data_IF_260497824523
#
_entry.id   IF_260497824523
#
_cell.length_a   1.000
_cell.length_b   1.000
_cell.length_c   1.000
_cell.angle_alpha   90.00
_cell.angle_beta   90.00
_cell.angle_gamma   90.00
#
_symmetry.space_group_name_H-M   'P 1'
#
loop_
_entity.id
_entity.type
_entity.pdbx_description
1 polymer ?
#
# COMPACT_ATOMS: atom_id res chain seq x y z
N UNK A 1 24.36 -59.61 -33.39
CA UNK A 1 24.26 -58.66 -32.05
C UNK A 1 23.76 -57.56 -32.81
N UNK A 2 22.24 -56.86 -32.48
CA UNK A 2 21.43 -55.86 -32.48
C UNK A 2 22.04 -54.51 -31.59
N UNK A 3 22.63 -53.38 -31.66
CA UNK A 3 23.00 -52.76 -31.04
C UNK A 3 21.41 -51.38 -30.93
N UNK A 4 21.32 -51.94 -29.56
CA UNK A 4 19.69 -50.67 -29.34
C UNK A 4 20.33 -49.71 -28.90
N UNK A 5 19.76 -48.14 -29.72
CA UNK A 5 20.43 -46.85 -28.98
C UNK A 5 19.70 -46.43 -28.59
N UNK A 6 19.48 -46.35 -27.65
CA UNK A 6 18.58 -45.84 -26.47
C UNK A 6 18.53 -43.78 -26.52
N UNK A 7 17.88 -43.56 -26.83
CA UNK A 7 17.72 -42.39 -27.08
C UNK A 7 17.27 -41.08 -26.41
N UNK A 8 17.98 -40.52 -25.01
CA UNK A 8 17.40 -40.11 -23.72
C UNK A 8 16.66 -38.83 -24.61
N UNK A 9 15.49 -38.50 -24.37
CA UNK A 9 15.19 -36.86 -24.73
C UNK A 9 14.99 -36.88 -22.84
N UNK A 10 15.81 -35.58 -22.57
CA UNK A 10 15.81 -34.70 -22.07
C UNK A 10 14.19 -33.94 -22.01
N UNK A 11 13.49 -34.15 -21.17
CA UNK A 11 12.05 -33.01 -21.33
C UNK A 11 12.72 -31.97 -20.41
N UNK A 12 13.37 -30.34 -20.88
CA UNK A 12 13.51 -29.50 -20.02
C UNK A 12 11.46 -29.24 -19.68
N UNK A 13 11.77 -29.24 -18.67
CA UNK A 13 9.97 -28.16 -18.28
C UNK A 13 10.40 -27.52 -18.11
N UNK A 14 10.21 -25.97 -18.85
CA UNK A 14 10.44 -24.69 -19.01
C UNK A 14 9.33 -24.70 -17.89
N UNK A 15 9.12 -24.21 -16.59
CA UNK A 15 8.46 -23.55 -15.83
C UNK A 15 8.00 -22.10 -16.38
N UNK A 16 7.15 -21.49 -17.29
CA UNK A 16 6.86 -20.53 -17.49
C UNK A 16 6.26 -19.40 -16.08
N UNK A 17 7.06 -19.24 -15.29
CA UNK A 17 7.05 -18.36 -13.82
C UNK A 17 6.19 -17.12 -14.77
N UNK A 18 5.42 -16.40 -14.30
CA UNK A 18 5.15 -15.22 -14.33
C UNK A 18 6.37 -14.43 -14.00
N UNK A 19 7.11 -13.54 -15.09
CA UNK A 19 8.22 -12.76 -14.97
C UNK A 19 7.46 -11.71 -14.19
N UNK A 20 8.26 -11.22 -12.86
CA UNK A 20 8.90 -9.75 -12.20
C UNK A 20 9.60 -9.71 -11.71
N UNK A 21 10.05 -8.45 -11.62
CA UNK A 21 11.35 -8.03 -10.95
C UNK A 21 10.87 -8.69 -9.67
N UNK A 22 11.98 -9.07 -8.80
CA UNK A 22 12.10 -9.17 -7.31
C UNK A 22 12.84 -8.14 -6.79
N UNK A 23 12.61 -8.43 -5.67
CA UNK A 23 13.79 -7.29 -4.08
C UNK A 23 12.74 -5.48 -4.54
N UNK A 24 11.76 -5.70 -5.41
CA UNK A 24 11.29 -4.40 -5.73
C UNK A 24 10.58 -3.62 -4.07
N UNK A 25 9.96 -4.16 -3.31
CA UNK A 25 9.21 -4.34 -2.59
C UNK A 25 9.68 -5.19 -1.25
N UNK A 26 10.50 -5.20 -0.57
CA UNK A 26 10.81 -6.28 0.25
C UNK A 26 10.28 -5.69 1.82
N UNK A 27 9.88 -4.56 1.88
CA UNK A 27 8.89 -4.04 2.06
C UNK A 27 7.86 -3.33 1.87
N UNK A 28 6.67 -3.24 2.45
CA UNK A 28 5.21 -2.48 1.93
C UNK A 28 5.75 -0.76 1.19
N UNK A 29 5.39 -0.77 0.04
CA UNK A 29 5.99 1.06 -0.74
C UNK A 29 5.35 1.96 0.25
N UNK A 30 5.97 2.80 0.59
CA UNK A 30 5.82 3.91 1.43
C UNK A 30 5.63 5.41 0.05
N UNK A 31 4.46 6.15 0.22
CA UNK A 31 5.27 7.86 -0.80
C UNK A 31 3.56 8.30 -0.30
N UNK A 32 3.33 9.35 -1.60
CA UNK A 32 2.34 9.78 -1.43
C UNK A 32 0.94 9.22 -3.40
N UNK A 33 0.30 9.72 -3.04
CA UNK A 33 -0.65 9.05 -4.29
C UNK A 33 -1.33 10.57 -4.38
N UNK A 34 -1.78 11.15 -5.42
CA UNK A 34 -2.53 12.71 -6.13
C UNK A 34 -4.58 12.50 -5.76
N UNK A 35 -4.60 10.75 -5.61
CA UNK A 35 -6.15 11.11 -6.44
C UNK A 35 -7.27 11.38 -4.88
N UNK A 36 -7.13 11.23 -3.62
CA UNK A 36 -8.05 11.61 -2.57
C UNK A 36 -8.07 13.13 -2.29
N UNK A 37 -7.12 13.58 -2.02
CA UNK A 37 -7.20 14.96 -2.06
C UNK A 37 -7.41 16.02 -3.59
N UNK A 38 -7.03 15.32 -5.12
CA UNK A 38 -7.01 15.91 -6.04
C UNK A 38 -7.78 15.68 -7.04
N UNK A 39 -8.06 14.16 -7.32
CA UNK A 39 -8.55 13.59 -8.18
C UNK A 39 -8.18 13.81 -9.62
N UNK A 40 -9.05 14.22 -10.48
CA UNK A 40 -7.95 14.65 -12.12
C UNK A 40 -7.63 16.03 -12.22
N UNK A 41 -7.22 16.92 -11.06
CA UNK A 41 -7.13 18.05 -10.94
C UNK A 41 -5.54 18.15 -10.50
N UNK A 42 -4.48 16.88 -10.91
CA UNK A 42 -3.20 16.94 -10.89
C UNK A 42 -2.63 17.71 -11.67
N UNK A 43 -1.48 18.42 -11.52
CA UNK A 43 -0.67 18.78 -12.64
C UNK A 43 1.06 18.88 -12.60
N UNK A 44 1.66 19.02 -12.82
CA UNK A 44 3.57 19.19 -12.64
C UNK A 44 3.52 20.11 -11.96
N UNK A 45 2.89 21.29 -11.61
CA UNK A 45 3.16 22.20 -10.82
C UNK A 45 2.61 21.51 -9.43
N UNK A 46 1.35 20.65 -9.05
CA UNK A 46 0.87 20.71 -8.10
C UNK A 46 2.58 19.54 -7.37
N UNK A 47 2.74 18.45 -8.48
CA UNK A 47 3.36 17.60 -8.02
C UNK A 47 4.54 17.63 -7.61
N UNK A 48 4.91 18.78 -8.33
CA UNK A 48 6.65 19.43 -7.48
C UNK A 48 6.38 20.00 -6.36
N UNK A 49 5.20 21.20 -6.33
CA UNK A 49 5.15 21.64 -4.79
C UNK A 49 4.67 20.61 -3.77
N UNK A 50 4.28 19.60 -4.21
CA UNK A 50 4.25 18.46 -3.40
C UNK A 50 4.98 17.57 -2.79
N UNK A 51 6.03 17.49 -4.04
CA UNK A 51 7.63 16.58 -3.63
C UNK A 51 8.60 17.52 -2.24
N UNK A 52 7.90 19.08 -3.25
CA UNK A 52 9.30 19.77 -2.45
C UNK A 52 8.83 19.99 -0.60
N UNK A 53 7.18 19.70 -0.37
CA UNK A 53 6.50 19.65 1.11
C UNK A 53 6.72 18.47 1.62
N UNK A 54 6.42 17.58 0.74
CA UNK A 54 7.54 16.05 1.44
C UNK A 54 8.83 16.03 2.03
N UNK A 55 9.69 16.51 1.65
CA UNK A 55 10.62 16.82 1.98
C UNK A 55 11.06 17.93 3.42
N UNK A 56 9.79 18.90 2.81
CA UNK A 56 10.39 19.93 4.09
C UNK A 56 9.44 19.31 5.41
N UNK A 57 8.53 18.62 5.18
CA UNK A 57 8.04 17.77 6.50
C UNK A 57 8.60 17.32 7.05
N UNK A 58 9.65 15.89 6.73
CA UNK A 58 10.31 15.46 7.01
C UNK A 58 9.60 14.25 6.14
N UNK A 59 8.59 13.83 5.76
CA UNK A 59 8.07 13.02 5.07
C UNK A 59 9.02 11.77 4.45
N UNK A 60 9.71 12.56 3.59
CA UNK A 60 10.67 11.60 2.90
C UNK A 60 11.76 11.34 3.46
N UNK A 61 12.49 11.72 4.68
CA UNK A 61 13.21 10.89 5.26
C UNK A 61 12.94 9.80 6.60
N UNK A 62 11.23 10.17 6.25
CA UNK A 62 10.34 8.87 7.18
C UNK A 62 10.44 7.49 6.21
N UNK A 63 11.00 7.55 4.87
CA UNK A 63 10.19 6.66 3.87
C UNK A 63 9.38 6.95 3.44
N UNK A 64 9.03 8.02 2.95
CA UNK A 64 7.39 8.34 1.85
C UNK A 64 8.43 8.50 0.27
N UNK A 65 8.64 7.73 -0.37
CA UNK A 65 10.02 7.99 -1.52
C UNK A 65 8.70 7.82 -2.34
N UNK A 66 7.72 7.22 -2.96
CA UNK A 66 7.38 7.37 -3.85
C UNK A 66 6.29 8.36 -4.05
N UNK A 67 5.70 9.34 -5.26
CA UNK A 67 4.95 10.37 -5.45
C UNK A 67 4.33 9.54 -7.01
N UNK A 68 3.42 9.80 -6.31
CA UNK A 68 2.31 8.69 -7.95
C UNK A 68 1.54 9.72 -8.16
N UNK A 69 1.23 9.94 -9.39
CA UNK A 69 0.44 10.42 -10.49
C UNK A 69 -0.44 9.47 -10.62
N UNK A 70 -1.96 9.74 -9.95
CA UNK A 70 -2.86 9.06 -10.17
C UNK A 70 -3.48 9.72 -11.43
N UNK A 71 -5.06 9.07 -11.52
CA UNK A 71 -5.99 9.25 -12.51
C UNK A 71 -5.75 10.82 -13.51
N UNK A 72 -6.12 10.54 -14.65
CA UNK A 72 -6.10 12.42 -15.28
C UNK A 72 -5.04 13.07 -15.85
N UNK A 73 -3.74 12.41 -15.66
CA UNK A 73 -2.43 12.84 -15.97
C UNK A 73 -2.74 12.88 -18.03
N UNK A 74 -3.01 11.94 -18.20
CA UNK A 74 -3.46 11.90 -19.89
C UNK A 74 -4.07 12.95 -20.80
N UNK A 75 -3.84 12.84 -21.84
CA UNK A 75 -4.49 13.97 -22.55
C UNK A 75 -5.98 12.98 -23.19
N UNK A 76 -6.94 13.42 -23.43
CA UNK A 76 -8.24 12.41 -23.79
C UNK A 76 -7.85 11.93 -25.22
N UNK A 77 -6.64 11.65 -26.02
CA UNK A 77 -6.40 10.58 -27.05
C UNK A 77 -5.01 10.35 -27.18
N UNK A 78 -4.97 9.30 -27.24
CA UNK A 78 -3.46 8.75 -27.75
C UNK A 78 -3.08 9.12 -29.08
N UNK A 79 -1.41 9.85 -29.07
CA UNK A 79 -1.12 9.99 -30.06
C UNK A 79 -1.04 9.01 -31.58
N UNK A 80 -0.76 9.89 -33.03
CA UNK A 80 -1.20 9.33 -34.54
C UNK A 80 -0.26 7.79 -34.74
N UNK A 81 0.83 7.16 -33.33
CA UNK A 81 1.36 6.28 -32.91
C UNK A 81 0.93 5.30 -32.02
N UNK A 82 0.01 5.98 -31.67
CA UNK A 82 -0.66 4.78 -30.22
C UNK A 82 -0.08 5.38 -28.94
N UNK A 83 0.44 5.82 -29.06
CA UNK A 83 1.23 6.52 -27.51
C UNK A 83 0.13 6.94 -26.80
N UNK A 84 0.47 6.86 -25.25
CA UNK A 84 -0.26 7.95 -24.28
C UNK A 84 0.71 8.76 -24.44
N UNK A 85 0.14 10.38 -24.32
CA UNK A 85 0.55 11.46 -23.95
C UNK A 85 0.17 12.37 -22.92
N UNK A 86 0.70 12.72 -22.52
CA UNK A 86 0.55 13.70 -21.33
C UNK A 86 -0.02 14.99 -21.71
N UNK A 87 -0.81 15.30 -20.72
CA UNK A 87 -2.35 16.52 -20.95
C UNK A 87 -0.95 17.66 -21.28
N UNK A 88 -0.91 18.43 -22.30
CA UNK A 88 0.03 19.27 -22.43
C UNK A 88 -0.42 20.73 -21.64
N UNK A 89 -1.47 20.84 -21.11
CA UNK A 89 -1.69 22.46 -20.76
C UNK A 89 -0.80 21.81 -18.91
N UNK A 90 -1.38 20.22 -18.27
CA UNK A 90 -1.26 20.36 -16.90
C UNK A 90 0.17 19.54 -16.89
N UNK A 91 0.82 19.29 -18.08
CA UNK A 91 1.81 18.30 -17.90
C UNK A 91 2.99 18.90 -18.69
N UNK A 92 3.11 20.24 -19.00
CA UNK A 92 3.73 20.89 -20.18
C UNK A 92 5.45 20.73 -20.31
N UNK A 93 5.94 20.05 -19.47
CA UNK A 93 7.53 19.53 -19.62
C UNK A 93 7.50 18.35 -20.25
N UNK A 94 5.85 17.55 -19.45
CA UNK A 94 6.23 16.07 -20.22
C UNK A 94 6.54 15.23 -18.93
N UNK A 95 5.68 13.88 -19.14
CA UNK A 95 6.17 12.84 -17.98
C UNK A 95 7.87 12.45 -17.59
N UNK A 96 8.55 12.57 -18.63
CA UNK A 96 9.92 12.28 -18.63
C UNK A 96 10.47 13.21 -17.83
N UNK A 97 10.42 14.30 -17.94
CA UNK A 97 10.90 15.72 -17.05
C UNK A 97 10.58 15.97 -15.69
N UNK A 98 9.43 15.68 -15.46
CA UNK A 98 8.56 15.14 -14.07
C UNK A 98 9.44 14.15 -13.65
N UNK A 99 9.73 12.93 -14.00
CA UNK A 99 10.40 11.58 -13.34
C UNK A 99 11.64 12.29 -12.94
N UNK A 100 12.25 12.74 -13.65
CA UNK A 100 13.53 13.21 -13.54
C UNK A 100 13.91 14.51 -12.50
N UNK A 101 12.76 15.46 -12.53
CA UNK A 101 12.54 16.28 -11.61
C UNK A 101 12.71 15.59 -10.30
N UNK A 102 11.51 14.24 -9.89
CA UNK A 102 11.61 13.13 -8.91
C UNK A 102 13.01 12.45 -8.53
N UNK A 103 13.57 12.05 -9.54
CA UNK A 103 14.93 11.47 -9.16
C UNK A 103 15.67 12.00 -8.39
N UNK A 104 15.96 13.47 -8.89
CA UNK A 104 16.98 14.74 -8.53
C UNK A 104 16.40 15.25 -7.35
N UNK A 105 15.20 14.97 -6.78
CA UNK A 105 14.90 15.20 -5.21
C UNK A 105 15.16 14.11 -4.11
N UNK A 106 15.27 12.92 -4.55
CA UNK A 106 15.36 11.68 -3.68
C UNK A 106 13.72 10.35 -3.84
N UNK A 107 13.23 11.11 -5.00
CA UNK A 107 11.92 10.46 -4.79
C UNK A 107 12.01 9.54 -6.30
N UNK A 108 11.23 8.37 -6.18
CA UNK A 108 10.57 7.20 -7.04
C UNK A 108 9.42 7.66 -8.25
N UNK A 109 9.63 7.86 -8.82
CA UNK A 109 8.62 8.39 -9.62
C UNK A 109 6.87 7.52 -10.20
N UNK A 110 5.98 7.35 -9.39
CA UNK A 110 4.53 6.46 -10.07
C UNK A 110 3.78 7.19 -10.94
N UNK A 111 3.04 6.33 -11.39
CA UNK A 111 2.09 6.59 -12.74
C UNK A 111 0.97 5.95 -12.36
N UNK A 112 -0.33 6.01 -12.76
CA UNK A 112 -1.31 5.74 -13.04
C UNK A 112 -1.83 5.33 -14.45
N UNK A 113 -1.98 4.17 -14.55
CA UNK A 113 -3.37 3.74 -15.90
C UNK A 113 -4.17 2.60 -15.55
N UNK A 114 -5.35 1.92 -16.29
CA UNK A 114 -5.93 0.88 -16.36
C UNK A 114 -6.06 0.14 -17.43
N UNK A 115 -6.50 -1.48 -16.65
CA UNK A 115 -6.38 -2.47 -17.57
C UNK A 115 -7.29 -2.54 -18.78
N UNK A 116 -8.30 -1.69 -18.54
CA UNK A 116 -9.79 -1.84 -19.31
C UNK A 116 -9.20 -0.39 -20.68
N UNK A 117 -10.47 -0.48 -21.56
CA UNK A 117 -10.34 0.72 -22.87
C UNK A 117 -10.29 2.36 -22.60
N UNK A 118 -10.38 2.13 -20.99
CA UNK A 118 -10.51 3.71 -20.42
C UNK A 118 -10.20 3.30 -18.89
N UNK A 119 -9.36 4.99 -18.68
CA UNK A 119 -9.84 5.11 -17.13
C UNK A 119 -10.49 5.24 -16.30
N UNK A 120 -11.11 5.17 -15.30
CA UNK A 120 -12.24 5.46 -14.51
C UNK A 120 -12.80 6.94 -14.81
N UNK A 121 -11.78 7.53 -15.12
CA UNK A 121 -12.06 9.23 -15.01
C UNK A 121 -12.41 9.59 -16.93
N UNK A 122 -12.12 8.20 -18.32
CA UNK A 122 -12.86 8.29 -19.18
C UNK A 122 -11.57 8.83 -20.08
N UNK A 123 -9.92 8.91 -19.89
CA UNK A 123 -8.78 8.57 -20.43
C UNK A 123 -8.54 7.53 -20.66
N UNK A 124 -7.23 7.49 -22.17
CA UNK A 124 -7.27 6.40 -22.70
C UNK A 124 -6.47 5.22 -21.52
N UNK A 125 -7.26 3.63 -21.58
CA UNK A 125 -6.73 2.76 -20.58
C UNK A 125 -5.74 1.97 -21.65
N UNK A 126 -5.02 0.71 -21.06
CA UNK A 126 -3.78 0.26 -21.36
C UNK A 126 -4.32 -1.08 -22.24
N UNK A 127 -5.51 -1.31 -22.59
CA UNK A 127 -6.08 -2.19 -23.05
C UNK A 127 -5.77 -2.67 -24.53
N UNK A 128 -4.89 -3.50 -24.79
CA UNK A 128 -3.97 -3.76 -26.42
C UNK A 128 -2.97 -3.15 -26.79
N UNK A 129 -2.70 -2.18 -25.80
CA UNK A 129 -1.22 -1.24 -25.56
C UNK A 129 -0.35 -1.65 -25.13
N UNK A 130 -0.53 -2.63 -23.62
CA UNK A 130 0.17 -3.06 -22.56
C UNK A 130 2.06 -3.05 -22.91
N UNK A 131 2.22 -3.76 -24.19
CA UNK A 131 3.67 -3.04 -24.12
C UNK A 131 4.17 -2.34 -24.99
N UNK A 132 3.63 -1.06 -25.42
CA UNK A 132 4.13 -0.05 -26.27
C UNK A 132 3.72 0.79 -24.26
N UNK A 133 2.89 0.67 -24.10
CA UNK A 133 2.61 1.57 -22.66
C UNK A 133 3.93 1.38 -21.94
N UNK A 134 4.09 0.46 -21.48
CA UNK A 134 5.21 -0.28 -20.75
C UNK A 134 6.62 0.11 -20.98
N UNK A 135 6.46 0.12 -22.56
CA UNK A 135 8.08 0.70 -22.74
C UNK A 135 7.85 2.39 -22.71
N UNK A 136 7.18 2.86 -22.96
CA UNK A 136 6.62 4.56 -22.30
C UNK A 136 7.29 4.55 -20.82
N UNK A 137 6.28 3.71 -20.31
CA UNK A 137 6.70 4.18 -18.78
C UNK A 137 8.10 4.33 -18.43
N UNK A 138 9.11 2.69 -18.82
CA UNK A 138 10.31 2.72 -19.06
C UNK A 138 11.32 3.86 -19.24
N UNK A 139 10.72 4.53 -20.37
CA UNK A 139 11.20 5.46 -21.35
C UNK A 139 11.12 7.33 -20.23
N UNK A 140 10.05 7.18 -19.61
CA UNK A 140 9.64 8.30 -19.00
C UNK A 140 10.42 7.85 -17.62
N UNK A 141 11.27 6.76 -16.94
CA UNK A 141 11.88 6.75 -15.86
C UNK A 141 10.40 6.42 -14.72
N UNK A 142 9.50 5.50 -14.81
CA UNK A 142 8.49 5.42 -13.86
C UNK A 142 9.00 4.14 -13.13
N UNK A 143 8.87 4.26 -12.09
CA UNK A 143 9.34 3.03 -10.92
C UNK A 143 7.93 2.41 -10.48
N UNK A 144 7.13 2.85 -10.50
CA UNK A 144 5.39 2.43 -9.75
C UNK A 144 4.58 2.83 -10.85
N UNK A 145 3.54 1.62 -11.35
CA UNK A 145 2.64 1.41 -11.91
C UNK A 145 1.55 0.85 -10.75
N UNK A 146 0.29 1.58 -10.83
CA UNK A 146 -0.90 1.68 -10.46
C UNK A 146 -1.40 1.48 -11.29
N UNK A 147 -2.58 0.09 -11.74
CA UNK A 147 -3.20 -0.43 -13.01
C UNK A 147 -4.60 -0.55 -12.41
N UNK A 148 -5.31 0.27 -13.03
CA UNK A 148 -7.02 -0.12 -12.35
C UNK A 148 -7.72 -1.26 -13.02
N UNK A 149 -9.24 -1.28 -13.26
CA UNK A 149 -10.15 -1.82 -13.86
C UNK A 149 -11.00 -1.47 -14.16
N UNK A 150 -11.16 -0.29 -14.63
CA UNK A 150 -12.38 0.11 -15.28
C UNK A 150 -12.74 -0.03 -16.33
N UNK A 151 -13.74 0.33 -16.75
CA UNK A 151 -13.99 -0.30 -18.68
C UNK A 151 -13.36 -1.60 -19.11
N UNK A 152 -13.72 -2.18 -18.41
CA UNK A 152 -12.21 -3.93 -18.32
C UNK A 152 -13.78 -4.48 -19.27
N UNK A 153 -14.83 -4.68 -19.39
CA UNK A 153 -16.16 -5.44 -20.20
C UNK A 153 -15.98 -6.85 -19.76
N UNK A 154 -15.56 -7.80 -20.36
CA UNK A 154 -15.78 -8.89 -19.84
C UNK A 154 -14.29 -9.62 -19.68
N UNK A 155 -13.08 -9.04 -19.61
CA UNK A 155 -11.91 -9.78 -19.84
C UNK A 155 -11.62 -10.20 -18.58
N UNK A 156 -10.49 -11.37 -18.42
CA UNK A 156 -10.48 -12.23 -17.42
C UNK A 156 -9.20 -11.42 -16.51
N UNK A 157 -9.68 -10.89 -15.10
CA UNK A 157 -8.81 -10.33 -14.59
C UNK A 157 -7.46 -11.03 -15.01
N UNK A 158 -7.02 -12.19 -14.04
CA UNK A 158 -5.72 -11.94 -14.03
C UNK A 158 -4.65 -12.48 -15.42
N UNK A 159 -5.73 -13.00 -16.15
CA UNK A 159 -4.89 -13.09 -17.78
C UNK A 159 -4.14 -11.30 -18.18
N UNK A 160 -5.39 -10.77 -17.63
CA UNK A 160 -5.29 -8.90 -18.33
C UNK A 160 -4.04 -8.33 -17.71
N UNK A 161 -3.96 -8.83 -15.90
CA UNK A 161 -2.71 -7.91 -15.45
C UNK A 161 -1.75 -9.04 -15.65
N UNK A 162 -1.46 -10.14 -16.21
CA UNK A 162 -0.56 -10.57 -16.38
C UNK A 162 0.10 -10.22 -17.89
N UNK A 163 -0.48 -9.77 -18.73
CA UNK A 163 -0.42 -9.07 -20.28
C UNK A 163 0.20 -8.13 -19.59
N UNK A 164 -0.17 -7.20 -18.83
CA UNK A 164 0.57 -5.75 -18.24
C UNK A 164 1.77 -6.34 -17.36
N UNK A 165 2.10 -7.06 -16.74
CA UNK A 165 2.84 -7.70 -15.86
C UNK A 165 4.16 -8.16 -16.98
N UNK A 166 3.83 -8.50 -18.09
CA UNK A 166 4.70 -9.60 -19.43
C UNK A 166 5.07 -8.70 -20.07
N UNK A 167 4.35 -7.16 -19.80
CA UNK A 167 4.97 -6.02 -20.67
C UNK A 167 5.71 -5.58 -19.87
N UNK A 168 6.01 -5.37 -18.52
CA UNK A 168 6.88 -4.34 -18.06
C UNK A 168 7.69 -5.09 -17.46
N UNK A 169 7.94 -6.67 -17.68
CA UNK A 169 9.19 -7.68 -17.46
C UNK A 169 9.91 -7.68 -18.78
N UNK A 170 8.96 -6.50 -20.09
CA UNK A 170 10.16 -6.92 -21.43
C UNK A 170 10.55 -5.84 -21.82
N UNK A 171 9.90 -4.85 -20.90
CA UNK A 171 9.99 -3.36 -21.10
C UNK A 171 11.80 -2.74 -20.13
N UNK A 172 12.04 -3.99 -19.77
CA UNK A 172 13.48 -4.06 -18.73
C UNK A 172 13.99 -2.86 -17.57
N UNK A 173 13.13 -1.91 -17.52
CA UNK A 173 13.18 -1.14 -16.43
C UNK A 173 12.25 -1.84 -14.90
N UNK A 174 13.06 -1.94 -13.69
CA UNK A 174 12.35 -2.43 -12.49
C UNK A 174 11.19 -1.19 -11.97
N UNK A 175 9.94 -1.94 -11.92
CA UNK A 175 9.01 -1.04 -11.96
C UNK A 175 8.04 -1.55 -11.01
N UNK A 176 7.70 -1.38 -9.91
CA UNK A 176 6.39 -1.73 -8.74
C UNK A 176 5.10 -1.80 -9.62
N UNK A 177 4.63 -3.19 -9.64
CA UNK A 177 3.33 -3.24 -10.35
C UNK A 177 2.36 -3.20 -8.93
N UNK A 178 1.38 -2.47 -9.05
CA UNK A 178 0.33 -2.84 -8.33
C UNK A 178 -0.86 -2.61 -8.41
N UNK A 179 -1.44 -3.76 -8.52
CA UNK A 179 -3.03 -4.05 -9.11
C UNK A 179 -4.12 -3.99 -8.70
N UNK A 180 -5.23 -2.74 -8.90
CA UNK A 180 -6.36 -2.58 -8.46
C UNK A 180 -7.40 -2.52 -8.79
N UNK A 181 -7.35 -4.11 -8.73
CA UNK A 181 -8.86 -4.76 -9.24
C UNK A 181 -10.07 -4.56 -8.28
N UNK A 182 -9.91 -4.13 -7.21
CA UNK A 182 -10.93 -3.84 -5.48
C UNK A 182 -11.42 -5.31 -5.06
N UNK A 183 -10.32 -6.03 -5.29
CA UNK A 183 -10.42 -6.68 -4.34
C UNK A 183 -11.34 -8.43 -5.13
N UNK A 184 -12.30 -8.03 -6.77
CA UNK A 184 -13.31 -8.71 -7.03
C UNK A 184 -12.87 -9.60 -7.18
N UNK A 185 -11.84 -10.02 -7.80
CA UNK A 185 -11.08 -11.22 -8.22
C UNK A 185 -10.26 -12.40 -7.26
N UNK A 186 -10.19 -11.88 -6.17
CA UNK A 186 -9.35 -12.20 -5.31
C UNK A 186 -7.88 -12.44 -5.66
N UNK A 187 -7.11 -11.31 -5.90
CA UNK A 187 -6.07 -10.32 -6.87
C UNK A 187 -4.51 -11.49 -5.91
N UNK A 188 -4.99 -11.54 -4.47
CA UNK A 188 -4.15 -12.61 -3.43
C UNK A 188 -3.65 -13.44 -3.88
N UNK A 189 -4.70 -14.37 -4.58
CA UNK A 189 -4.61 -15.85 -4.85
C UNK A 189 -3.76 -16.05 -6.56
N UNK A 190 -3.78 -15.24 -6.81
CA UNK A 190 -2.74 -15.00 -8.24
C UNK A 190 -1.92 -14.04 -8.33
N UNK A 191 -2.14 -12.67 -8.14
CA UNK A 191 -1.18 -11.53 -7.90
C UNK A 191 0.44 -11.52 -7.32
N UNK A 192 0.86 -12.53 -6.43
CA UNK A 192 2.07 -12.89 -6.05
C UNK A 192 2.99 -13.07 -7.24
N UNK A 193 2.73 -13.91 -7.79
CA UNK A 193 3.43 -14.25 -9.10
C UNK A 193 3.75 -13.23 -10.32
N UNK A 194 2.57 -12.10 -10.37
CA UNK A 194 3.18 -10.91 -11.22
C UNK A 194 3.45 -9.78 -10.61
N UNK A 195 2.85 -9.51 -9.58
CA UNK A 195 2.60 -8.15 -9.10
C UNK A 195 3.29 -8.01 -7.39
N UNK A 196 3.58 -6.50 -6.96
CA UNK A 196 4.36 -6.70 -5.55
C UNK A 196 3.16 -6.19 -4.67
N UNK A 197 2.08 -5.92 -5.24
CA UNK A 197 1.11 -5.82 -4.38
C UNK A 197 -0.50 -5.41 -5.16
N UNK A 198 -1.83 -5.57 -4.39
CA UNK A 198 -3.17 -5.62 -5.07
C UNK A 198 -3.93 -5.00 -3.91
N UNK A 199 -4.47 -4.32 -4.50
CA UNK A 199 -6.10 -3.73 -3.72
C UNK A 199 -6.66 -4.85 -3.59
N UNK A 200 -7.11 -4.81 -1.83
CA UNK A 200 -8.01 -6.04 -1.33
C UNK A 200 -9.79 -5.50 -1.21
N UNK A 201 -9.81 -4.29 -1.56
CA UNK A 201 -11.04 -3.74 -1.50
C UNK A 201 -11.40 -2.62 -2.50
N UNK A 202 -12.87 -2.41 -2.60
CA UNK A 202 -13.13 -0.62 -3.32
C UNK A 202 -12.57 0.27 -2.40
N UNK A 203 -12.75 1.50 -3.50
CA UNK A 203 -12.17 2.64 -2.39
C UNK A 203 -12.34 3.20 -0.80
N UNK A 204 -11.19 3.44 -0.33
CA UNK A 204 -11.19 4.19 0.65
C UNK A 204 -12.04 5.73 0.72
N UNK A 205 -12.48 6.29 1.68
CA UNK A 205 -12.81 7.80 1.78
C UNK A 205 -12.28 7.93 3.17
N UNK A 206 -12.68 9.31 3.36
CA UNK A 206 -12.29 10.03 4.31
C UNK A 206 -13.42 9.65 5.72
N UNK A 207 -13.86 8.98 6.24
CA UNK A 207 -14.64 8.65 7.10
C UNK A 207 -14.01 7.34 7.83
N UNK A 208 -14.89 7.36 9.41
CA UNK A 208 -14.58 6.02 10.09
C UNK A 208 -15.47 4.85 9.83
N UNK A 209 -16.79 5.20 9.53
CA UNK A 209 -17.66 3.51 8.90
C UNK A 209 -18.80 4.42 7.75
N UNK A 210 -18.80 4.98 7.29
CA UNK A 210 -19.85 5.73 6.23
C UNK A 210 -19.50 4.47 5.21
N UNK A 211 -20.60 4.43 4.50
CA UNK A 211 -20.77 3.62 3.34
C UNK A 211 -21.66 4.20 2.02
N UNK A 212 -20.63 4.42 0.99
CA UNK A 212 -20.87 4.66 -0.45
C UNK A 212 -21.12 3.47 -1.60
N UNK A 213 -21.69 4.03 -2.52
CA UNK A 213 -21.27 3.33 -4.15
C UNK A 213 -20.34 2.87 -4.50
N UNK A 214 -19.15 3.71 -4.12
CA UNK A 214 -18.19 3.73 -5.04
C UNK A 214 -16.98 3.67 -3.96
N UNK A 215 -17.07 4.45 -2.73
CA UNK A 215 -16.35 4.26 -1.40
C UNK A 215 -16.69 3.86 -0.25
N UNK A 216 -15.31 3.57 0.71
CA UNK A 216 -16.05 2.99 1.99
C UNK A 216 -15.33 3.61 3.15
N UNK A 217 -15.53 3.87 4.67
CA UNK A 217 -14.97 4.40 5.37
C UNK A 217 -14.03 3.36 5.51
N UNK A 218 -12.70 3.21 6.34
CA UNK A 218 -11.94 2.42 6.58
C UNK A 218 -11.83 1.43 7.83
N UNK A 219 -13.15 1.83 9.00
CA UNK A 219 -13.50 0.56 9.12
C UNK A 219 -13.85 -0.46 8.60
N UNK A 220 -14.63 0.07 7.56
CA UNK A 220 -14.96 -1.79 6.85
C UNK A 220 -13.96 -2.28 6.29
N UNK A 221 -12.82 -1.33 5.65
CA UNK A 221 -11.77 -1.63 4.60
C UNK A 221 -10.66 -2.39 5.72
N UNK A 222 -10.47 -2.06 7.26
CA UNK A 222 -10.26 -2.76 8.15
C UNK A 222 -10.51 -4.08 8.38
N UNK A 223 -12.18 -4.47 8.22
CA UNK A 223 -12.86 -6.14 8.61
C UNK A 223 -12.34 -6.30 7.51
N UNK A 224 -12.24 -6.22 6.30
CA UNK A 224 -12.23 -7.05 4.97
C UNK A 224 -10.11 -7.95 4.92
N UNK A 225 -9.25 -7.00 5.64
CA UNK A 225 -8.25 -7.51 5.74
C UNK A 225 -8.05 -9.02 6.89
N UNK A 226 -9.23 -9.46 7.31
CA UNK A 226 -9.14 -10.18 8.36
C UNK A 226 -9.26 -11.98 7.64
N UNK A 227 -8.27 -12.90 7.79
CA UNK A 227 -7.89 -13.80 7.06
C UNK A 227 -6.91 -13.70 5.72
N UNK A 228 -6.57 -12.78 5.18
CA UNK A 228 -5.46 -12.11 3.86
C UNK A 228 -4.09 -12.48 4.42
N UNK A 229 -3.66 -12.28 5.85
CA UNK A 229 -2.03 -12.34 6.35
C UNK A 229 -1.42 -13.19 5.74
N UNK A 230 -1.97 -14.38 5.90
CA UNK A 230 -1.33 -15.69 5.15
C UNK A 230 -0.79 -15.23 3.05
N UNK A 231 -1.26 -14.61 2.76
CA UNK A 231 -0.66 -13.87 1.38
C UNK A 231 0.35 -13.10 0.79
N UNK A 232 0.63 -12.14 2.51
CA UNK A 232 1.30 -11.12 2.57
C UNK A 232 3.02 -11.46 2.36
N UNK A 233 3.58 -10.66 2.21
CA UNK A 233 4.99 -10.63 2.40
C UNK A 233 5.89 -10.05 1.55
N UNK A 234 7.50 -10.24 1.69
CA UNK A 234 8.02 -9.46 0.83
C UNK A 234 7.84 -9.89 -0.85
N UNK A 235 7.45 -8.36 -1.57
CA UNK A 235 7.38 -8.51 -2.51
C UNK A 235 6.37 -8.97 -3.20
N UNK A 236 5.29 -8.54 -2.19
CA UNK A 236 3.73 -9.41 -2.15
C UNK A 236 3.30 -8.64 -0.71
N UNK A 237 2.50 -7.83 -1.48
CA UNK A 237 1.54 -7.23 -0.64
C UNK A 237 0.03 -7.06 -0.54
N UNK A 238 -0.44 -7.29 0.47
CA UNK A 238 -2.30 -6.65 0.25
C UNK A 238 -2.52 -4.90 0.78
N UNK A 239 -2.86 -4.50 -0.16
CA UNK A 239 -3.35 -2.91 0.01
C UNK A 239 -4.21 -2.65 0.17
N UNK A 240 -5.06 -2.18 1.28
CA UNK A 240 -5.96 -2.01 1.92
C UNK A 240 -6.39 -0.95 1.38
N UNK A 241 -5.95 0.41 0.73
CA UNK A 241 -6.26 1.35 0.25
C UNK A 241 -5.40 2.33 0.47
N UNK A 242 -5.09 3.76 0.60
CA UNK A 242 -4.32 4.75 0.83
C UNK A 242 -4.63 5.01 2.41
N UNK A 243 -3.40 6.02 2.79
CA UNK A 243 -4.13 6.79 4.20
C UNK A 243 -4.52 7.75 3.85
N UNK A 244 -5.78 8.24 4.52
CA UNK A 244 -6.89 9.06 4.74
C UNK A 244 -6.58 10.15 5.83
N UNK A 245 -5.51 9.96 6.69
CA UNK A 245 -4.58 10.90 7.81
C UNK A 245 -4.72 12.22 7.11
N UNK A 246 -5.31 13.07 8.19
CA UNK A 246 -5.29 14.12 8.18
C UNK A 246 -6.32 14.86 6.64
N UNK A 247 -6.88 14.00 6.16
CA UNK A 247 -8.41 14.60 5.41
C UNK A 247 -9.36 14.71 6.40
N UNK A 248 -10.49 15.45 5.70
CA UNK A 248 -11.35 16.60 6.90
C UNK A 248 -12.57 15.54 7.63
N UNK A 249 -13.06 14.32 7.22
CA UNK A 249 -13.40 13.49 7.38
C UNK A 249 -13.08 12.62 8.37
N UNK A 250 -11.79 12.53 9.28
CA UNK A 250 -11.50 12.10 10.31
C UNK A 250 -11.13 13.00 11.34
N UNK A 251 -11.37 12.99 12.44
CA UNK A 251 -10.63 13.05 13.61
C UNK A 251 -9.17 12.91 13.70
N UNK A 252 -8.40 13.42 14.52
CA UNK A 252 -7.02 13.13 14.77
C UNK A 252 -7.16 11.76 15.64
N UNK A 253 -8.28 11.76 16.57
CA UNK A 253 -7.89 10.26 17.13
C UNK A 253 -8.17 8.81 16.01
N UNK A 254 -8.73 9.09 15.15
CA UNK A 254 -9.49 7.89 14.00
C UNK A 254 -8.31 8.15 12.81
N UNK A 255 -7.59 9.14 12.60
CA UNK A 255 -6.26 9.40 11.88
C UNK A 255 -5.31 8.30 12.58
N UNK A 256 -4.82 8.59 13.57
CA UNK A 256 -4.14 8.19 14.65
C UNK A 256 -4.31 6.30 14.98
N UNK A 257 -5.50 5.89 14.61
CA UNK A 257 -6.12 4.95 14.60
C UNK A 257 -5.75 3.88 13.85
N UNK A 258 -6.50 4.94 12.22
CA UNK A 258 -6.35 4.53 10.83
C UNK A 258 -4.52 4.21 10.89
N UNK A 259 -3.40 5.42 10.97
CA UNK A 259 -2.46 4.79 10.88
C UNK A 259 -1.48 3.67 11.78
N UNK A 260 -2.16 3.52 12.52
CA UNK A 260 -1.39 2.24 13.76
C UNK A 260 -1.94 0.68 13.19
N UNK A 261 -3.45 0.59 12.69
CA UNK A 261 -3.82 -0.13 11.88
C UNK A 261 -3.31 -0.70 10.51
N UNK A 262 -2.88 0.17 9.68
CA UNK A 262 -2.15 0.39 8.67
C UNK A 262 -0.38 -0.47 8.98
N UNK A 263 -0.22 0.04 9.56
CA UNK A 263 1.17 -0.23 10.50
C UNK A 263 1.32 -1.87 11.06
N UNK A 264 0.35 -2.01 11.69
CA UNK A 264 0.16 -3.87 11.79
C UNK A 264 -0.37 -4.50 10.48
N UNK A 265 -1.03 -4.13 9.62
CA UNK A 265 -1.22 -4.56 8.39
C UNK A 265 0.21 -4.81 7.55
N UNK A 266 0.96 -4.40 7.60
CA UNK A 266 2.11 -4.08 6.85
C UNK A 266 1.37 -3.14 5.36
N UNK A 267 0.76 -2.04 5.39
CA UNK A 267 -0.14 -1.64 4.17
C UNK A 267 0.84 -1.18 3.77
N UNK A 268 0.60 -0.77 2.60
CA UNK A 268 1.42 0.31 1.47
C UNK A 268 1.13 1.86 2.41
N UNK A 269 2.13 2.45 3.14
CA UNK A 269 1.88 3.76 3.59
C UNK A 269 1.43 4.80 2.60
N UNK A 270 0.64 4.80 1.65
CA UNK A 270 0.47 5.69 0.48
C UNK A 270 -0.59 7.24 1.40
N UNK A 271 0.07 7.96 1.40
CA UNK A 271 -0.77 9.09 1.98
C UNK A 271 -1.06 9.63 1.03
N UNK A 272 -2.49 10.15 1.37
CA UNK A 272 -4.08 10.93 -0.07
C UNK A 272 -4.13 12.23 0.52
N UNK A 273 -3.49 12.78 1.32
CA UNK A 273 -3.81 14.28 1.84
C UNK A 273 -3.10 15.26 1.28
N UNK A 274 -3.34 16.44 1.55
CA UNK A 274 -2.79 17.66 0.48
C UNK A 274 -1.50 18.33 1.63
N UNK A 275 -0.34 17.47 1.46
CA UNK A 275 0.75 17.32 2.20
C UNK A 275 1.26 18.87 2.39
N UNK A 276 0.77 19.88 1.17
CA UNK A 276 1.26 21.57 0.95
C UNK A 276 0.83 21.82 2.44
N UNK A 277 -0.36 21.41 2.85
CA UNK A 277 -1.28 22.32 4.09
C UNK A 277 -1.55 21.51 5.26
N UNK A 278 -0.72 20.32 5.49
CA UNK A 278 -0.70 19.35 6.86
C UNK A 278 -0.38 20.26 8.22
N UNK A 279 -1.45 20.05 9.23
CA UNK A 279 -0.88 20.20 10.52
C UNK A 279 0.53 19.53 10.52
N UNK A 280 0.90 20.13 12.04
CA UNK A 280 1.65 20.06 13.02
C UNK A 280 0.88 18.46 13.66
N UNK A 281 0.49 18.03 13.94
CA UNK A 281 -0.27 16.99 14.26
C UNK A 281 -0.05 15.36 12.91
N UNK A 282 -0.61 16.18 12.47
CA UNK A 282 -0.94 15.10 11.32
C UNK A 282 0.28 14.85 10.37
N UNK A 283 1.34 15.53 11.04
CA UNK A 283 2.73 15.60 10.23
C UNK A 283 3.24 14.38 11.49
N UNK A 284 2.61 14.95 12.43
CA UNK A 284 3.50 13.81 13.92
C UNK A 284 3.17 12.29 13.69
N UNK A 285 2.04 12.29 13.34
CA UNK A 285 1.09 11.06 13.30
C UNK A 285 2.50 10.13 11.95
N UNK A 286 1.95 10.62 10.57
CA UNK A 286 2.64 10.79 9.22
C UNK A 286 4.15 10.46 9.50
N UNK A 287 4.54 10.80 10.35
CA UNK A 287 6.37 11.11 10.54
C UNK A 287 6.69 10.17 11.76
N UNK A 288 5.85 9.20 12.51
CA UNK A 288 6.37 8.30 13.65
C UNK A 288 7.07 7.34 13.07
N UNK A 289 8.68 7.47 13.42
CA UNK A 289 9.29 6.53 12.77
C UNK A 289 9.29 5.22 14.01
N UNK A 290 8.35 5.29 15.23
CA UNK A 290 8.29 4.29 15.92
C UNK A 290 7.26 3.28 15.35
N UNK A 291 6.02 3.77 14.72
CA UNK A 291 5.12 3.17 14.38
C UNK A 291 5.44 2.95 12.69
N UNK A 292 5.95 3.70 12.22
CA UNK A 292 6.55 3.11 10.95
C UNK A 292 7.50 1.67 10.92
N UNK A 293 8.29 1.87 11.86
CA UNK A 293 9.16 0.47 12.13
C UNK A 293 8.37 -0.73 12.26
N UNK A 294 7.30 -0.83 12.70
CA UNK A 294 6.16 -1.79 13.06
C UNK A 294 5.61 -2.16 11.54
N UNK A 295 5.34 -1.20 10.50
CA UNK A 295 5.14 -1.43 9.06
C UNK A 295 5.92 -2.09 8.30
N UNK A 296 7.39 -0.98 8.58
CA UNK A 296 8.43 -1.93 8.07
C UNK A 296 9.44 -2.53 8.14
N UNK A 297 8.75 -3.54 9.17
CA UNK A 297 9.28 -4.93 9.78
C UNK A 297 10.20 -5.60 8.71
N UNK A 298 11.44 -5.83 8.99
CA UNK A 298 12.16 -6.74 7.87
C UNK A 298 11.67 -8.14 7.81
N UNK A 299 11.09 -8.96 8.78
CA UNK A 299 10.50 -10.15 9.37
C UNK A 299 9.24 -10.07 7.70
N UNK A 300 8.65 -8.98 7.44
CA UNK A 300 7.74 -8.80 6.22
C UNK A 300 6.53 -9.66 6.47
N UNK A 301 6.00 -10.02 7.74
CA UNK A 301 4.71 -10.44 7.87
C UNK A 301 3.78 -9.22 8.35
N UNK A 302 2.10 -9.45 7.80
CA UNK A 302 1.01 -8.69 8.09
C UNK A 302 0.61 -9.47 8.94
N UNK A 303 -0.01 -8.06 10.48
CA UNK A 303 -0.61 -8.62 11.15
C UNK A 303 -1.93 -9.22 10.75
N UNK A 304 -2.51 -9.57 12.09
CA UNK A 304 -3.82 -10.19 12.25
C UNK A 304 -4.63 -9.83 13.83
N UNK A 305 -6.02 -9.94 13.24
CA UNK A 305 -7.06 -9.84 14.28
C UNK A 305 -7.01 -10.94 15.11
N UNK A 306 -6.30 -10.60 16.24
CA UNK A 306 -6.55 -11.92 17.45
C UNK A 306 -7.45 -12.21 18.08
N UNK A 307 -8.42 -11.29 18.42
CA UNK A 307 -9.54 -11.04 19.25
C UNK A 307 -10.56 -9.55 18.63
N UNK A 308 -11.88 -10.33 18.38
CA UNK A 308 -13.26 -9.56 18.36
C UNK A 308 -13.65 -10.07 19.28
N UNK A 309 -14.66 -8.59 20.05
CA UNK A 309 -15.78 -8.65 21.10
C UNK A 309 -16.21 -7.02 20.46
N UNK A 310 -17.79 -6.82 20.79
CA UNK A 310 -18.30 -5.99 20.55
C UNK A 310 -17.51 -4.26 21.17
N UNK A 311 -16.72 -3.71 20.13
CA UNK A 311 -16.06 -2.38 20.50
C UNK A 311 -14.49 -3.22 20.91
N UNK A 312 -14.36 -3.93 21.30
CA UNK A 312 -13.30 -4.59 21.06
C UNK A 312 -12.38 -4.82 20.82
N UNK A 313 -11.19 -4.75 19.80
CA UNK A 313 -10.21 -5.13 18.74
C UNK A 313 -9.00 -5.45 19.74
N UNK A 314 -8.30 -7.13 19.37
CA UNK A 314 -6.78 -7.08 19.87
C UNK A 314 -6.26 -7.13 18.32
N UNK A 315 -5.31 -6.53 17.71
CA UNK A 315 -4.43 -6.70 16.24
C UNK A 315 -3.27 -6.92 17.04
N UNK A 316 -2.44 -7.85 16.00
CA UNK A 316 -0.94 -8.53 16.61
C UNK A 316 -0.28 -8.74 15.65
N UNK A 317 0.79 -8.18 15.28
CA UNK A 317 1.78 -8.62 14.68
C UNK A 317 3.19 -9.23 14.64
N UNK A 318 3.40 -10.10 14.63
CA UNK A 318 4.92 -10.79 14.69
C UNK A 318 5.94 -9.72 13.71
N UNK A 319 7.47 -9.54 14.53
CA UNK A 319 8.03 -8.51 14.80
C UNK A 319 9.39 -9.14 14.28
N UNK A 320 10.85 -8.68 13.83
CA UNK A 320 12.15 -9.58 13.52
C UNK A 320 12.52 -9.32 15.23
N UNK A 321 13.29 -10.16 15.39
CA UNK A 321 14.19 -10.68 16.74
C UNK A 321 12.98 -10.71 17.79
N UNK A 322 11.76 -12.21 17.43
CA UNK A 322 11.46 -12.21 18.71
C UNK A 322 10.15 -10.96 19.18
N UNK A 323 10.32 -10.11 18.90
CA UNK A 323 9.35 -8.76 19.28
C UNK A 323 8.11 -8.97 18.55
N UNK A 324 6.78 -8.60 19.63
CA UNK A 324 5.71 -8.26 18.51
C UNK A 324 4.70 -6.85 18.43
N UNK A 325 4.18 -6.26 17.64
CA UNK A 325 3.55 -5.31 18.19
C UNK A 325 1.92 -5.52 18.16
N UNK A 326 1.16 -5.31 19.49
CA UNK A 326 0.16 -5.68 20.23
C UNK A 326 -0.54 -3.91 19.60
N UNK A 327 -2.02 -4.01 18.65
CA UNK A 327 -2.55 -3.10 19.04
C UNK A 327 -4.45 -3.28 19.74
N UNK A 328 -4.39 -2.16 20.72
CA UNK A 328 -5.18 -2.19 21.13
C UNK A 328 -6.35 -1.29 20.43
N UNK A 329 -7.82 -1.38 20.44
CA UNK A 329 -8.69 -0.62 19.57
C UNK A 329 -9.54 -1.18 19.67
N UNK A 330 -10.18 0.46 20.16
CA UNK A 330 -11.57 0.85 20.65
C UNK A 330 -12.62 0.96 19.36
N UNK A 331 -13.21 -0.31 18.92
CA UNK A 331 -14.26 0.34 17.84
C UNK A 331 -15.56 1.13 18.21
N UNK A 332 -15.57 0.99 19.53
CA UNK A 332 -17.35 1.50 19.78
C UNK A 332 -16.89 2.96 20.36
N UNK A 333 -18.22 4.02 20.46
CA UNK A 333 -18.51 5.24 20.66
C UNK A 333 -18.60 5.87 22.19
N UNK A 334 -17.96 4.89 22.69
CA UNK A 334 -17.86 4.84 24.05
C UNK A 334 -16.40 4.79 24.57
N UNK A 335 -16.00 5.42 25.93
CA UNK A 335 -14.51 4.91 26.32
C UNK A 335 -14.73 3.40 26.77
N UNK A 336 -13.78 2.68 25.74
CA UNK A 336 -13.20 1.06 26.20
C UNK A 336 -12.35 1.32 27.65
N UNK A 337 -12.76 0.30 28.81
CA UNK A 337 -11.78 0.17 29.46
C UNK A 337 -10.94 -1.30 29.20
N UNK A 338 -9.94 -1.48 28.41
CA UNK A 338 -8.94 -2.27 28.22
C UNK A 338 -8.69 -3.01 29.16
N UNK A 339 -8.61 -4.21 29.48
CA UNK A 339 -7.61 -5.31 30.50
C UNK A 339 -7.08 -6.12 29.99
N UNK A 340 -5.74 -6.33 30.14
CA UNK A 340 -5.22 -8.20 29.21
C UNK A 340 -3.83 -8.21 30.30
N UNK A 341 -4.37 -9.99 30.82
CA UNK A 341 -3.85 -10.89 30.99
C UNK A 341 -2.89 -10.99 29.92
N UNK A 342 -1.54 -11.01 29.95
CA UNK A 342 -0.63 -11.25 29.17
C UNK A 342 -0.44 -12.87 28.81
N UNK A 343 -0.62 -13.46 29.88
CA UNK A 343 -0.82 -15.02 29.71
C UNK A 343 -1.58 -15.63 28.83
N UNK A 344 -2.93 -15.01 28.66
CA UNK A 344 -3.75 -15.29 27.60
C UNK A 344 -3.65 -15.31 26.19
N UNK A 345 -2.29 -14.28 26.13
CA UNK A 345 -1.64 -14.53 24.82
C UNK A 345 -0.64 -15.47 24.51
N UNK A 346 -1.28 -16.52 23.53
CA UNK A 346 -0.18 -17.99 23.70
C UNK A 346 0.60 -17.88 23.05
N UNK A 347 0.92 -16.10 21.76
CA UNK A 347 1.72 -16.31 20.92
C UNK A 347 3.45 -15.71 22.10
N UNK A 348 3.10 -14.82 22.83
CA UNK A 348 4.35 -14.34 24.16
C UNK A 348 4.51 -15.71 24.86
N UNK A 349 5.58 -16.15 25.02
CA UNK A 349 6.42 -17.46 25.53
C UNK A 349 7.99 -16.31 26.35
N UNK A 350 7.66 -16.23 27.55
CA UNK A 350 8.15 -15.46 28.82
C UNK A 350 7.68 -14.19 28.89
N UNK A 351 9.00 -12.89 29.27
CA UNK A 351 8.51 -11.96 29.97
C UNK A 351 9.22 -10.70 28.58
N UNK A 352 8.09 -9.98 28.42
CA UNK A 352 8.50 -8.70 27.64
C UNK A 352 8.72 -7.49 28.26
N UNK A 353 9.56 -6.56 27.96
CA UNK A 353 9.73 -5.29 28.17
C UNK A 353 8.19 -4.65 27.17
N UNK A 354 7.52 -3.73 27.31
CA UNK A 354 6.60 -2.72 26.76
C UNK A 354 6.73 -1.56 27.04
N UNK A 355 6.66 -0.90 25.38
CA UNK A 355 6.69 0.11 24.98
C UNK A 355 5.52 0.56 24.27
N UNK A 356 4.75 1.71 24.75
CA UNK A 356 4.12 2.37 23.90
C UNK A 356 4.97 3.21 22.94
N UNK A 357 4.07 3.40 21.75
CA UNK A 357 4.64 3.87 20.65
C UNK A 357 4.33 5.21 19.98
N UNK A 358 3.02 5.65 20.85
CA UNK A 358 2.70 7.05 20.83
C UNK A 358 3.08 7.92 21.58
N UNK A 359 3.46 7.26 22.59
CA UNK A 359 3.26 7.85 23.90
C UNK A 359 5.24 7.65 24.01
N UNK A 360 5.95 6.89 23.16
CA UNK A 360 7.33 7.22 23.15
C UNK A 360 8.22 6.49 24.07
N UNK A 361 7.74 5.75 24.82
CA UNK A 361 8.04 5.23 26.43
C UNK A 361 8.18 4.30 26.88
N UNK A 362 8.62 3.58 27.63
CA UNK A 362 8.70 2.12 28.59
C UNK A 362 7.34 2.54 29.21
N UNK A 363 6.49 1.24 29.05
CA UNK A 363 5.16 1.72 30.57
C UNK A 363 5.75 0.32 31.34
N UNK A 364 6.50 -0.59 31.66
CA UNK A 364 6.85 -1.96 32.06
C UNK A 364 6.76 -3.06 31.24
N UNK A 365 6.30 -4.45 31.96
CA UNK A 365 7.06 -5.81 31.59
C UNK A 365 5.40 -6.59 31.44
N UNK A 366 5.36 -7.73 30.58
CA UNK A 366 4.10 -8.37 30.94
C UNK A 366 4.19 -9.31 31.82
N UNK A 367 5.02 -8.78 33.02
CA UNK A 367 4.57 -9.70 34.58
C UNK A 367 3.75 -9.45 35.28
N UNK A 368 2.99 -7.99 34.86
CA UNK A 368 1.86 -7.34 35.27
C UNK A 368 0.78 -7.07 34.38
N UNK A 369 0.08 -7.27 34.87
CA UNK A 369 -1.34 -7.30 33.96
C UNK A 369 -1.32 -5.96 32.93
N UNK A 370 -1.85 -5.41 32.02
CA UNK A 370 -2.18 -4.37 31.49
C UNK A 370 -3.41 -3.54 31.24
N UNK A 371 -3.62 -2.03 31.56
CA UNK A 371 -5.14 -1.98 31.75
C UNK A 371 -5.18 -0.47 31.07
N UNK A 372 -5.66 -0.13 29.98
CA UNK A 372 -6.16 1.55 29.84
C UNK A 372 -7.09 1.80 29.60
N UNK A 373 -7.61 2.72 29.38
CA UNK A 373 -8.93 3.48 29.13
C UNK A 373 -8.46 4.36 27.72
N UNK A 374 -9.40 3.35 26.55
CA UNK A 374 -9.14 3.72 25.42
C UNK A 374 -10.37 4.70 25.15
N UNK A 375 -10.39 5.85 24.24
CA UNK A 375 -11.46 6.60 24.26
C UNK A 375 -11.76 6.27 22.63
N UNK A 376 -13.39 6.68 22.49
CA UNK A 376 -14.22 6.06 21.48
C UNK A 376 -13.18 6.02 20.04
N UNK A 377 -12.85 5.41 18.87
CA UNK A 377 -12.38 5.17 17.94
C UNK A 377 -10.60 5.20 17.74
N UNK A 378 -10.30 4.84 18.97
CA UNK A 378 -9.05 5.43 19.09
C UNK A 378 -7.78 4.05 19.83
N UNK A 379 -6.94 3.90 19.93
CA UNK A 379 -5.82 2.85 20.33
C UNK A 379 -4.74 2.80 20.95
N UNK A 380 -4.27 1.73 21.46
CA UNK A 380 -3.30 2.01 21.77
C UNK A 380 -2.25 1.10 21.12
N UNK A 381 -0.77 1.41 20.81
CA UNK A 381 -0.15 0.35 20.07
C UNK A 381 1.00 0.52 20.94
N UNK A 382 1.48 -0.95 21.22
CA UNK A 382 2.46 -1.19 22.03
C UNK A 382 3.36 -2.15 21.39
N UNK A 383 5.01 -1.86 21.42
CA UNK A 383 5.60 -2.77 21.08
C UNK A 383 6.36 -3.97 22.09
N UNK A 384 6.95 -5.07 21.43
CA UNK A 384 6.47 -5.71 22.97
C UNK A 384 8.21 -6.65 22.67
N UNK A 385 9.09 -6.12 23.35
CA UNK A 385 10.72 -6.88 23.52
C UNK A 385 11.23 -7.92 24.30
N UNK A 386 11.21 -9.36 23.83
CA UNK A 386 11.82 -10.34 24.85
C UNK A 386 12.98 -9.65 26.01
N UNK A 387 12.84 -9.93 26.84
CA UNK A 387 13.95 -10.03 28.19
C UNK A 387 14.09 -11.15 28.19
N UNK A 388 15.79 -10.89 27.90
CA UNK A 388 17.04 -12.35 27.11
C UNK A 388 17.39 -12.36 29.14
#
# INVERSE_FOLDING_TARGET
MKKLTFLIVLLISCSVHAQKFQGLAPTPPMGWNSWNSFQVNCSEQLIKETAQALIKSGMRDAGYTYVVVDDGWEAMERDGLGNLVPDPKRFPSGMKALGDFLHSNGFKFGIHNCAGRTTCSGFPGGRGHEFQDARTYASWGVDYLKYDWCDHGTANAEETYKTMGDALFAAGRPIVYSLCEWGNNQPWLWGPKMAHLWRTTGDITDCYSCQDVYATGWKYILAKQDGLEKYAGPDHWNDPDMLEVGNKGLSMTESKAHFSLWAILAAPLMAGNDVRKMSSDVREILTNNEVIAVDQDSLGKQGYKFMEHPSKEIWVKELSNSEWAVCFFNSGDDVLKMRVHWAYLPFLKGIFQIRDLWQKKGIGKTDVDFSADIPSHDVVLLRLSPIH
#
